data_IF_829957087625
#
_entry.id   IF_829957087625
#
_cell.length_a   1.000
_cell.length_b   1.000
_cell.length_c   1.000
_cell.angle_alpha   90.00
_cell.angle_beta   90.00
_cell.angle_gamma   90.00
#
_symmetry.space_group_name_H-M   'P 1'
#
loop_
_entity.id
_entity.type
_entity.pdbx_description
1 polymer ?
#
# COMPACT_ATOMS: atom_id res chain seq x y z
N UNK A 1 -21.45 -10.70 8.47
CA UNK A 1 -19.94 -10.34 8.14
C UNK A 1 -20.17 -8.49 7.90
N UNK A 2 -19.26 -8.14 8.32
CA UNK A 2 -19.23 -6.55 8.29
C UNK A 2 -17.84 -6.38 7.00
N UNK A 3 -17.86 -4.79 6.51
CA UNK A 3 -17.22 -4.54 5.52
C UNK A 3 -17.24 -2.76 5.72
N UNK A 4 -15.23 -2.94 5.77
CA UNK A 4 -14.91 -1.88 5.96
C UNK A 4 -14.21 -1.56 4.43
N UNK A 5 -14.49 -0.23 4.03
CA UNK A 5 -14.30 0.52 2.60
C UNK A 5 -13.62 1.93 2.49
N UNK A 6 -12.47 2.12 2.08
CA UNK A 6 -12.06 3.28 2.03
C UNK A 6 -11.79 3.36 0.70
N UNK A 7 -11.73 4.26 -0.50
CA UNK A 7 -11.36 4.86 -1.88
C UNK A 7 -11.05 6.40 -1.82
N UNK A 8 -9.76 6.56 -2.89
CA UNK A 8 -9.42 8.09 -3.16
C UNK A 8 -8.82 7.47 -4.48
N UNK A 9 -8.67 9.10 -5.20
CA UNK A 9 -7.95 8.95 -6.38
C UNK A 9 -6.66 9.66 -6.05
N UNK A 10 -5.73 8.77 -7.02
CA UNK A 10 -4.38 9.78 -7.29
C UNK A 10 -4.09 10.37 -8.57
N UNK A 11 -2.89 11.13 -8.44
CA UNK A 11 -2.93 11.60 -9.69
C UNK A 11 -1.95 11.64 -10.43
N UNK A 12 -1.34 10.42 -9.61
CA UNK A 12 -0.22 9.76 -10.62
C UNK A 12 -0.70 8.45 -11.21
N UNK A 13 -0.05 7.94 -12.29
CA UNK A 13 -0.34 7.39 -13.19
C UNK A 13 -0.79 5.70 -12.11
N UNK A 14 -2.04 4.94 -12.58
CA UNK A 14 -2.13 3.67 -12.03
C UNK A 14 -1.19 2.53 -11.82
N UNK A 15 -0.30 2.79 -12.95
CA UNK A 15 0.99 1.88 -13.07
C UNK A 15 1.78 2.28 -11.89
N UNK A 16 2.25 3.53 -11.97
CA UNK A 16 3.07 3.79 -10.88
C UNK A 16 2.54 3.46 -9.52
N UNK A 17 1.28 3.84 -8.96
CA UNK A 17 1.20 3.59 -7.73
C UNK A 17 0.84 1.95 -7.51
N UNK A 18 0.79 1.09 -8.31
CA UNK A 18 0.81 -0.23 -8.59
C UNK A 18 1.92 -0.77 -8.04
N UNK A 19 3.08 -0.27 -8.65
CA UNK A 19 4.24 -0.54 -8.83
C UNK A 19 4.57 -0.51 -7.34
N UNK A 20 4.59 0.57 -6.29
CA UNK A 20 4.69 0.53 -4.78
C UNK A 20 4.02 -0.36 -4.10
N UNK A 21 2.53 -0.24 -4.46
CA UNK A 21 1.89 -1.49 -3.59
C UNK A 21 2.07 -2.60 -3.54
N UNK A 22 2.61 -3.55 -4.95
CA UNK A 22 2.29 -4.61 -5.15
C UNK A 22 3.61 -5.14 -4.56
N UNK A 23 5.03 -4.68 -3.94
CA UNK A 23 5.13 -5.83 -3.13
C UNK A 23 4.79 -5.79 -1.59
N UNK A 24 4.44 -6.80 -1.51
CA UNK A 24 3.82 -7.01 0.20
C UNK A 24 4.65 -6.74 0.99
N UNK A 25 5.96 -6.64 1.05
CA UNK A 25 7.28 -6.72 2.26
C UNK A 25 7.40 -4.89 1.81
N UNK A 26 6.80 -3.95 1.63
CA UNK A 26 6.95 -2.36 1.40
C UNK A 26 6.36 -1.78 2.12
N UNK A 27 5.58 -2.05 3.14
CA UNK A 27 5.04 -1.55 4.53
C UNK A 27 5.77 -0.31 4.72
N UNK A 28 6.87 -0.71 5.11
CA UNK A 28 7.56 0.47 5.59
C UNK A 28 7.91 1.31 5.16
N UNK A 29 7.99 1.55 3.51
CA UNK A 29 8.27 2.72 2.65
C UNK A 29 7.26 3.23 2.64
N UNK A 30 6.21 2.97 2.77
CA UNK A 30 5.09 4.18 2.19
C UNK A 30 3.62 3.94 3.44
N UNK A 31 3.63 2.93 4.48
CA UNK A 31 2.91 2.78 5.78
C UNK A 31 2.92 3.51 6.47
N UNK A 32 2.25 4.79 6.97
CA UNK A 32 2.92 5.52 8.77
C UNK A 32 2.42 4.67 9.56
N UNK A 33 3.77 4.62 10.26
CA UNK A 33 3.65 4.05 11.77
C UNK A 33 4.16 3.09 11.68
N UNK A 34 4.78 2.23 10.46
CA UNK A 34 5.36 1.06 10.06
C UNK A 34 7.34 0.89 10.38
N UNK A 35 7.34 0.82 11.33
CA UNK A 35 8.82 0.58 11.78
C UNK A 35 9.88 -0.22 10.71
N UNK A 36 9.24 -1.40 10.73
CA UNK A 36 9.99 -2.93 9.59
C UNK A 36 8.79 -3.45 9.08
N UNK A 37 9.14 -4.29 8.12
CA UNK A 37 8.11 -5.29 7.21
C UNK A 37 9.97 -6.36 7.01
N UNK A 38 9.50 -7.88 6.95
CA UNK A 38 9.94 -8.36 6.51
C UNK A 38 9.02 -9.83 6.36
N UNK A 39 9.89 -10.45 4.66
CA UNK A 39 8.90 -11.58 4.44
C UNK A 39 9.39 -12.54 5.02
N UNK A 40 8.79 -13.85 6.04
CA UNK A 40 8.76 -15.15 6.23
C UNK A 40 9.64 -15.95 5.38
N UNK A 41 10.55 -16.38 6.03
CA UNK A 41 11.36 -17.79 5.10
C UNK A 41 11.78 -17.70 4.01
N UNK A 42 12.15 -16.57 4.06
CA UNK A 42 13.15 -15.80 3.07
C UNK A 42 12.42 -15.64 1.31
N UNK A 43 11.08 -16.11 1.42
CA UNK A 43 10.17 -15.60 0.21
C UNK A 43 10.15 -14.36 -0.10
N UNK A 44 9.74 -13.93 -1.35
CA UNK A 44 9.85 -12.84 -2.15
C UNK A 44 8.06 -11.95 -1.88
N UNK A 45 8.17 -10.75 -1.90
CA UNK A 45 7.12 -9.99 -1.55
C UNK A 45 5.75 -10.51 -3.15
N UNK A 46 5.82 -10.96 -4.48
CA UNK A 46 5.45 -11.32 -4.46
C UNK A 46 4.71 -13.07 -4.79
N UNK A 47 5.13 -13.68 -3.84
CA UNK A 47 5.14 -14.80 -3.83
C UNK A 47 3.20 -15.33 -2.99
N UNK A 48 2.82 -15.95 -3.37
CA UNK A 48 0.84 -15.98 -2.64
C UNK A 48 1.44 -17.10 -1.50
N UNK A 49 1.03 -16.87 -0.70
CA UNK A 49 1.42 -17.82 0.65
C UNK A 49 2.90 -17.17 1.36
N UNK A 50 3.34 -16.58 0.70
CA UNK A 50 4.53 -15.33 1.54
C UNK A 50 3.18 -14.91 3.41
N UNK A 51 4.38 -14.70 4.04
CA UNK A 51 3.86 -14.44 5.42
C UNK A 51 4.86 -12.86 5.86
N UNK A 52 4.44 -11.78 5.79
CA UNK A 52 4.86 -10.51 5.95
C UNK A 52 5.06 -10.17 7.54
N UNK A 53 5.62 -10.61 8.39
CA UNK A 53 5.53 -9.36 9.74
C UNK A 53 6.09 -8.22 9.81
N UNK A 54 5.42 -7.42 10.01
CA UNK A 54 4.93 -6.04 9.83
C UNK A 54 5.28 -5.59 11.68
N UNK A 55 6.06 -4.41 11.81
CA UNK A 55 6.27 -4.13 13.17
C UNK A 55 5.34 -2.15 13.12
N UNK A 56 4.13 -2.02 13.60
CA UNK A 56 3.23 -1.34 13.62
C UNK A 56 3.31 -0.57 14.84
N UNK A 57 3.38 0.90 14.74
CA UNK A 57 3.39 1.02 16.73
C UNK A 57 3.32 0.37 17.71
N UNK A 58 5.17 -0.37 17.40
CA UNK A 58 5.93 -1.56 18.27
C UNK A 58 4.39 -2.27 18.83
N UNK A 59 4.03 -3.02 17.73
CA UNK A 59 3.00 -4.21 18.03
C UNK A 59 3.74 -4.81 16.83
N UNK A 60 4.12 -6.37 16.77
CA UNK A 60 3.99 -6.85 15.34
C UNK A 60 2.90 -8.06 14.88
N UNK A 61 2.42 -7.53 13.68
CA UNK A 61 1.24 -7.89 12.72
C UNK A 61 2.02 -8.80 11.48
N UNK A 62 1.08 -10.42 11.68
CA UNK A 62 1.54 -10.83 10.68
C UNK A 62 0.29 -11.29 9.80
N UNK A 63 0.55 -10.73 8.44
CA UNK A 63 -0.13 -11.18 8.09
C UNK A 63 0.33 -12.23 6.51
N UNK A 64 -0.55 -12.96 5.78
CA UNK A 64 -0.47 -13.80 4.46
C UNK A 64 -0.93 -13.48 3.28
N UNK A 65 -0.49 -13.39 1.82
CA UNK A 65 -0.72 -12.47 0.68
C UNK A 65 -1.24 -14.31 -0.02
N UNK A 66 -2.95 -13.84 0.02
CA UNK A 66 -3.97 -14.92 -0.70
C UNK A 66 -4.15 -14.57 -1.97
N UNK A 67 -3.54 -13.53 -2.52
CA UNK A 67 -3.72 -13.66 -3.99
C UNK A 67 -3.17 -12.32 -4.01
N UNK A 68 -2.34 -12.18 -5.52
CA UNK A 68 -1.98 -10.75 -6.72
C UNK A 68 -2.28 -11.24 -7.86
N UNK A 69 -2.32 -10.03 -8.41
CA UNK A 69 -2.61 -9.67 -9.75
C UNK A 69 -2.06 -8.15 -10.65
N UNK A 70 -1.52 -8.75 -11.55
CA UNK A 70 -0.47 -7.42 -11.68
C UNK A 70 -1.19 -6.84 -12.87
N UNK A 71 -1.70 -7.92 -13.72
CA UNK A 71 -3.25 -7.27 -14.46
C UNK A 71 -4.19 -6.35 -14.03
N UNK A 72 -4.83 -7.11 -12.50
CA UNK A 72 -6.16 -6.32 -12.49
C UNK A 72 -5.27 -5.17 -11.35
N UNK A 73 -4.26 -5.46 -11.12
CA UNK A 73 -3.41 -4.40 -10.23
C UNK A 73 -4.17 -4.51 -8.87
N UNK A 74 -4.36 -5.86 -8.03
CA UNK A 74 -4.93 -6.34 -7.44
C UNK A 74 -4.45 -7.36 -6.54
N UNK A 75 -4.21 -7.14 -4.56
CA UNK A 75 -3.25 -7.68 -4.19
C UNK A 75 -4.57 -8.28 -2.85
N UNK A 76 -4.95 -9.32 -2.10
CA UNK A 76 -5.37 -10.01 -1.23
C UNK A 76 -4.47 -10.13 0.09
N UNK A 77 -5.21 -10.44 1.13
CA UNK A 77 -4.31 -11.22 2.36
C UNK A 77 -5.76 -11.13 3.30
N UNK A 78 -4.73 -11.49 4.49
CA UNK A 78 -5.55 -12.01 5.75
C UNK A 78 -4.32 -11.86 7.21
N UNK A 79 -5.36 -11.96 7.84
CA UNK A 79 -4.04 -12.39 9.07
C UNK A 79 -3.10 -13.62 9.18
N UNK A 80 -2.12 -13.80 9.29
CA UNK A 80 -1.34 -14.91 9.89
C UNK A 80 -1.51 -15.75 11.58
N UNK A 81 -2.38 -16.72 11.90
CA UNK A 81 -2.19 -16.65 13.06
C UNK A 81 -3.70 -16.02 13.98
N UNK A 82 -2.69 -15.56 15.38
CA UNK A 82 -4.20 -14.46 15.65
C UNK A 82 -4.12 -13.31 15.35
N UNK A 83 -5.53 -12.54 14.62
CA UNK A 83 -5.55 -11.44 14.53
C UNK A 83 -5.11 -10.42 15.93
N UNK A 84 -4.85 -9.25 14.99
CA UNK A 84 -4.69 -7.92 16.06
C UNK A 84 -5.67 -7.21 16.70
N UNK A 85 -6.47 -7.98 15.86
CA UNK A 85 -7.88 -6.88 16.10
C UNK A 85 -9.18 -8.20 16.37
N UNK A 86 -9.99 -7.97 17.35
CA UNK A 86 -11.10 -8.59 17.61
C UNK A 86 -12.46 -8.72 16.49
N UNK A 87 -11.39 -9.67 15.41
CA UNK A 87 -12.29 -9.89 14.41
C UNK A 87 -11.72 -11.82 13.87
N UNK A 88 -12.20 -11.83 13.13
CA UNK A 88 -12.41 -13.41 12.72
C UNK A 88 -12.61 -13.40 10.98
N UNK A 89 -11.85 -14.88 10.43
CA UNK A 89 -12.19 -14.61 8.76
C UNK A 89 -12.18 -13.62 8.12
N UNK A 90 -11.33 -12.71 8.73
CA UNK A 90 -10.48 -11.45 7.99
C UNK A 90 -9.72 -11.59 6.77
N UNK A 91 -10.34 -10.45 5.78
CA UNK A 91 -9.95 -10.24 4.29
C UNK A 91 -9.80 -9.14 3.49
N UNK A 92 -8.55 -8.58 3.65
CA UNK A 92 -8.58 -7.61 2.85
C UNK A 92 -7.75 -7.53 1.13
N UNK A 93 -8.52 -6.54 0.43
CA UNK A 93 -8.29 -6.56 -0.90
C UNK A 93 -7.85 -4.97 -1.19
N UNK A 94 -6.33 -4.62 -1.88
CA UNK A 94 -6.24 -3.18 -2.18
C UNK A 94 -6.17 -3.13 -3.83
N UNK A 95 -6.93 -2.47 -4.10
CA UNK A 95 -7.01 -2.39 -5.90
C UNK A 95 -6.44 -1.30 -6.44
N UNK A 96 -6.20 -1.24 -7.32
CA UNK A 96 -5.78 0.25 -8.18
C UNK A 96 -6.55 0.03 -9.54
N UNK A 97 -7.62 1.11 -9.92
CA UNK A 97 -7.87 1.21 -10.82
C UNK A 97 -7.29 2.50 -12.13
N UNK A 98 -7.30 1.92 -12.87
CA UNK A 98 -6.82 3.51 -14.10
C UNK A 98 -7.92 4.06 -14.23
N UNK A 99 -7.80 5.82 -14.55
CA UNK A 99 -8.60 6.51 -14.90
C UNK A 99 -8.10 7.22 -16.12
N UNK A 100 -8.58 6.67 -16.69
CA UNK A 100 -8.33 7.34 -18.28
C UNK A 100 -8.05 8.97 -18.57
N UNK A 101 -9.38 9.12 -18.18
CA UNK A 101 -9.48 10.86 -18.21
C UNK A 101 -8.44 11.36 -17.00
N UNK A 102 -7.01 12.03 -17.50
CA UNK A 102 -5.76 12.52 -16.84
C UNK A 102 -5.27 11.72 -16.24
N UNK A 103 -5.38 10.74 -16.88
CA UNK A 103 -3.83 9.49 -16.08
C UNK A 103 -3.56 9.32 -14.98
N UNK A 104 -4.76 9.32 -13.99
CA UNK A 104 -4.89 8.99 -12.36
C UNK A 104 -4.88 8.10 -12.06
N UNK A 105 -5.62 7.05 -10.93
CA UNK A 105 -5.84 6.07 -10.42
C UNK A 105 -6.86 6.44 -9.28
N UNK A 106 -7.92 5.13 -9.37
CA UNK A 106 -8.71 4.62 -8.30
C UNK A 106 -8.44 3.76 -7.47
N UNK A 107 -7.35 4.07 -6.08
CA UNK A 107 -7.17 3.24 -4.89
C UNK A 107 -8.15 3.31 -4.13
N UNK A 108 -8.54 1.55 -3.59
CA UNK A 108 -9.74 1.09 -2.72
C UNK A 108 -9.34 0.01 -2.72
N UNK A 109 -9.68 0.13 -0.84
CA UNK A 109 -8.91 -0.47 0.28
C UNK A 109 -10.20 -1.44 0.83
N UNK A 110 -10.44 -2.45 0.89
CA UNK A 110 -11.60 -3.10 1.58
C UNK A 110 -11.42 -4.52 2.04
N UNK A 111 -12.30 -4.28 3.62
CA UNK A 111 -11.80 -5.57 4.51
C UNK A 111 -13.14 -5.99 4.70
N UNK A 112 -13.40 -7.47 4.70
CA UNK A 112 -14.35 -8.44 4.63
C UNK A 112 -14.29 -9.25 6.09
N UNK A 113 -14.78 -9.17 6.83
CA UNK A 113 -14.57 -10.12 8.29
C UNK A 113 -15.89 -10.07 9.32
N UNK A 114 -15.57 -10.86 9.93
CA UNK A 114 -16.77 -11.43 11.55
C UNK A 114 -16.45 -11.15 12.39
N UNK A 115 -17.29 -10.12 13.35
CA UNK A 115 -17.22 -9.83 14.58
C UNK A 115 -18.00 -9.95 15.61
N UNK A 116 -18.31 -9.79 17.01
CA UNK A 116 -19.22 -9.32 17.77
C UNK A 116 -20.28 -7.64 17.01
N UNK A 117 -21.34 -8.49 16.68
CA UNK A 117 -22.37 -7.07 16.48
C UNK A 117 -22.74 -5.87 16.75
N UNK A 118 -21.93 -6.06 18.55
CA UNK A 118 -21.86 -4.68 18.88
C UNK A 118 -21.10 -3.83 18.55
N UNK A 119 -19.87 -4.27 18.06
CA UNK A 119 -18.30 -3.78 17.70
C UNK A 119 -18.53 -3.40 16.18
N UNK A 120 -19.08 -4.04 15.34
CA UNK A 120 -19.39 -4.31 13.61
C UNK A 120 -19.43 -2.16 13.40
N UNK A 121 -20.08 -1.34 13.78
CA UNK A 121 -19.79 0.05 13.34
C UNK A 121 -18.40 0.64 13.81
N UNK A 122 -18.29 0.29 15.36
CA UNK A 122 -16.95 0.48 15.42
C UNK A 122 -15.46 0.09 14.81
N UNK A 123 -15.27 -1.33 14.67
CA UNK A 123 -14.43 -1.52 13.70
C UNK A 123 -14.36 -1.38 12.20
N UNK A 124 -15.69 -1.07 11.78
CA UNK A 124 -15.98 -0.83 10.32
C UNK A 124 -14.95 0.53 10.08
N UNK A 125 -15.73 1.58 11.27
CA UNK A 125 -15.49 3.17 11.19
C UNK A 125 -13.77 2.81 11.30
N UNK A 126 -13.41 2.21 12.32
CA UNK A 126 -11.36 2.43 12.46
C UNK A 126 -11.04 1.72 11.33
N UNK A 127 -11.40 0.94 10.79
CA UNK A 127 -10.98 0.21 9.37
C UNK A 127 -10.20 1.22 8.30
N UNK A 128 -11.54 1.81 7.94
CA UNK A 128 -11.75 2.72 7.22
C UNK A 128 -11.07 3.73 6.92
N UNK A 129 -11.08 4.55 8.52
CA UNK A 129 -10.35 5.83 8.76
C UNK A 129 -8.54 5.15 9.05
N UNK A 130 -8.28 3.75 9.27
CA UNK A 130 -6.84 3.59 8.76
C UNK A 130 -6.19 3.09 7.47
N UNK A 131 -7.38 2.56 6.82
CA UNK A 131 -7.12 2.42 5.46
C UNK A 131 -6.98 4.07 4.78
N UNK A 132 -7.67 5.13 4.72
CA UNK A 132 -8.27 6.17 4.51
C UNK A 132 -6.04 6.99 4.78
N UNK A 133 -6.20 7.17 6.90
CA UNK A 133 -4.53 7.50 6.47
C UNK A 133 -3.48 6.69 5.99
N UNK A 134 -3.55 5.83 5.91
CA UNK A 134 -2.38 4.70 5.06
C UNK A 134 -2.20 5.12 3.31
N UNK A 135 -3.66 4.84 2.97
CA UNK A 135 -3.08 5.99 1.44
C UNK A 135 -3.33 7.18 1.07
N UNK A 136 -3.34 7.94 2.33
CA UNK A 136 -3.27 9.64 2.58
C UNK A 136 -0.94 9.02 3.32
N UNK A 137 -0.47 8.54 3.35
CA UNK A 137 0.74 8.20 3.66
C UNK A 137 1.58 7.42 2.26
N UNK A 138 0.70 7.13 1.63
CA UNK A 138 1.33 6.60 0.25
C UNK A 138 1.57 7.57 -0.82
N UNK A 139 0.58 9.00 -0.67
CA UNK A 139 0.39 10.00 -1.44
C UNK A 139 1.73 10.68 -0.85
N UNK A 140 1.37 11.01 0.09
CA UNK A 140 2.91 12.01 0.27
C UNK A 140 4.66 10.99 0.43
N UNK A 141 4.38 9.90 0.16
CA UNK A 141 5.84 9.21 -0.34
C UNK A 141 5.87 9.17 -2.06
N UNK A 142 4.81 9.27 -2.77
CA UNK A 142 4.94 9.04 -3.90
C UNK A 142 5.30 10.92 -4.51
N UNK A 143 4.95 11.70 -3.33
CA UNK A 143 4.87 13.01 -3.78
C UNK A 143 6.68 13.81 -3.73
N UNK A 144 6.88 12.91 -2.04
CA UNK A 144 8.24 12.89 -2.28
C UNK A 144 9.45 12.46 -3.67
N UNK A 145 9.26 11.27 -3.86
CA UNK A 145 9.61 10.75 -5.02
C UNK A 145 9.70 11.83 -6.40
N UNK A 146 8.43 11.75 -6.33
CA UNK A 146 8.36 12.78 -7.56
C UNK A 146 9.34 14.43 -8.11
N UNK A 147 9.50 15.07 -6.43
CA UNK A 147 10.48 15.86 -6.11
C UNK A 147 11.85 15.74 -6.64
N UNK A 148 12.19 14.48 -5.87
CA UNK A 148 13.42 13.66 -6.02
C UNK A 148 13.97 13.81 -7.17
N UNK A 149 12.97 13.13 -8.01
CA UNK A 149 13.47 12.24 -9.58
C UNK A 149 13.90 14.02 -10.38
N UNK A 150 12.74 15.22 -10.16
CA UNK A 150 12.49 16.41 -10.59
C UNK A 150 14.20 16.94 -10.20
N UNK A 151 14.18 16.94 -9.49
CA UNK A 151 15.56 17.50 -8.79
C UNK A 151 16.93 16.79 -9.43
N UNK A 152 16.67 15.36 -9.65
CA UNK A 152 17.75 14.74 -10.15
C UNK A 152 18.44 15.42 -11.78
N UNK A 153 16.99 15.55 -12.43
CA UNK A 153 16.93 15.65 -14.06
C UNK A 153 17.59 17.36 -14.34
N UNK A 154 16.99 18.41 -12.93
CA UNK A 154 17.18 19.31 -13.27
C UNK A 154 18.75 19.50 -13.25
N UNK A 155 19.83 18.69 -12.15
CA UNK A 155 21.04 18.45 -12.43
C UNK A 155 21.56 18.34 -13.17
N UNK A 156 21.61 17.17 -13.88
CA UNK A 156 21.68 16.52 -15.08
C UNK A 156 21.66 17.32 -16.36
N UNK A 157 20.55 18.09 -16.29
CA UNK A 157 20.57 19.09 -17.48
C UNK A 157 21.74 20.12 -17.59
N UNK A 158 21.81 20.82 -16.14
CA UNK A 158 22.64 21.72 -15.84
C UNK A 158 24.21 21.17 -16.25
N UNK A 159 24.79 19.95 -15.91
CA UNK A 159 26.05 19.55 -16.23
C UNK A 159 26.20 19.63 -17.29
N UNK A 160 25.00 19.05 -18.18
CA UNK A 160 25.18 18.74 -19.79
C UNK A 160 25.34 20.36 -20.54
N UNK A 161 24.67 20.94 -20.26
CA UNK A 161 24.62 22.51 -20.37
C UNK A 161 26.02 23.15 -20.51
N UNK A 162 26.45 23.21 -19.00
CA UNK A 162 27.92 23.01 -18.40
C UNK A 162 29.08 22.80 -19.67
N UNK A 163 28.63 21.32 -19.70
CA UNK A 163 29.89 21.00 -20.60
C UNK A 163 29.53 20.89 -22.24
N UNK A 164 28.57 21.49 -22.72
CA UNK A 164 28.55 21.72 -23.83
C UNK A 164 29.30 23.03 -24.13
N UNK A 165 29.36 24.25 -23.24
CA UNK A 165 30.34 25.77 -23.20
C UNK A 165 31.48 25.51 -23.38
N UNK A 166 32.22 24.20 -22.73
CA UNK A 166 33.59 24.16 -22.37
C UNK A 166 34.12 23.54 -23.94
N UNK A 167 33.65 22.69 -24.55
CA UNK A 167 33.83 22.52 -25.59
C UNK A 167 34.07 23.41 -27.29
#
# INVERSE_FOLDING_TARGET
>A
MATAYYSTVFQQPAASVWKIIRDFNNYAVWVGGVSESAIEEGKSGDTVGAVRSVHYHGRNIRQRLLALSDVERSQTYEFAGTPTLPVSAFKATLGVLEIVDGDGAFVQWRADFDCEPERREELCTTLSLWFGQWLESLRKEMTKEMIRSGSQGLEQGLEQDLAAVEG
#
